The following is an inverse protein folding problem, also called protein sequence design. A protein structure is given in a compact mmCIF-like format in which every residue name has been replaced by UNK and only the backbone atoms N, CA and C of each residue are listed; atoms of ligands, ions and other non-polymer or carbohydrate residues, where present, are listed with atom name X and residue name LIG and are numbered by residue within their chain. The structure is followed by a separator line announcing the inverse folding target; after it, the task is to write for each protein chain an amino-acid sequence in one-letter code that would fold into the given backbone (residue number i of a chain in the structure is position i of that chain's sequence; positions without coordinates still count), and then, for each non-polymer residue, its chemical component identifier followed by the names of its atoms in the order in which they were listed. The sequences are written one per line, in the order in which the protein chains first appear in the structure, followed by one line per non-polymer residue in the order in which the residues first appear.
data_IF_201061189908
#
_entry.id   IF_201061189908
#
_cell.length_a   1.000
_cell.length_b   1.000
_cell.length_c   1.000
_cell.angle_alpha   90.00
_cell.angle_beta   90.00
_cell.angle_gamma   90.00
#
_symmetry.space_group_name_H-M   'P 1'
#
loop_
_entity.id
_entity.type
_entity.pdbx_description
1 polymer ?
#
# COMPACT_ATOMS: atom_id res chain seq x y z
N UNK A 1 34.03 17.00 6.88
CA UNK A 1 33.62 17.31 5.96
C UNK A 1 33.08 15.81 5.19
N UNK A 2 32.55 14.54 5.33
CA UNK A 2 32.07 13.73 5.14
C UNK A 2 30.49 13.05 5.79
N UNK A 3 29.93 13.71 6.57
CA UNK A 3 28.89 13.24 7.11
C UNK A 3 27.33 14.03 6.21
N UNK A 4 28.10 14.58 4.99
CA UNK A 4 27.11 14.86 4.10
C UNK A 4 26.43 13.54 2.69
N UNK A 5 27.90 12.88 3.06
CA UNK A 5 28.23 11.78 1.91
C UNK A 5 27.50 10.80 2.46
N UNK A 6 27.89 10.68 3.67
CA UNK A 6 27.36 9.54 4.16
C UNK A 6 25.33 9.42 4.60
N UNK A 7 25.16 10.45 4.40
CA UNK A 7 23.45 10.71 4.44
C UNK A 7 22.94 10.54 3.05
N UNK A 8 23.44 11.12 1.94
CA UNK A 8 23.36 10.97 0.66
C UNK A 8 23.23 9.53 0.38
N UNK A 9 24.02 8.23 0.78
CA UNK A 9 24.57 7.40 0.75
C UNK A 9 23.37 6.26 1.42
N UNK A 10 23.32 6.67 2.97
CA UNK A 10 22.40 6.30 3.91
C UNK A 10 20.72 6.02 3.26
N UNK A 11 20.25 7.21 2.72
CA UNK A 11 19.02 7.46 2.52
C UNK A 11 18.89 6.15 1.05
N UNK A 12 19.37 6.44 0.35
CA UNK A 12 18.59 5.66 -0.64
C UNK A 12 18.57 3.90 0.06
N UNK A 13 19.78 3.50 0.61
CA UNK A 13 20.04 2.52 1.01
C UNK A 13 19.01 2.53 2.33
N UNK A 14 18.58 2.74 3.01
CA UNK A 14 17.60 3.17 3.77
C UNK A 14 16.28 2.64 3.02
N UNK A 15 15.59 3.61 2.52
CA UNK A 15 14.78 3.52 1.45
C UNK A 15 14.86 2.15 0.46
N UNK A 16 15.57 1.87 0.45
CA UNK A 16 15.27 0.24 -0.30
C UNK A 16 15.28 -0.92 1.05
N UNK A 17 16.01 -0.78 1.95
CA UNK A 17 15.39 -1.89 2.78
C UNK A 17 14.41 -1.74 3.53
N UNK A 18 14.11 -0.45 3.94
CA UNK A 18 12.96 -0.48 4.50
C UNK A 18 11.48 -0.26 3.39
N UNK A 19 11.40 0.38 2.03
CA UNK A 19 10.76 -0.26 1.49
C UNK A 19 10.69 -1.99 0.74
N UNK A 20 11.49 -2.55 0.76
CA UNK A 20 11.46 -3.68 0.26
C UNK A 20 11.44 -4.41 1.30
N UNK A 21 11.37 -4.48 2.58
CA UNK A 21 10.81 -5.28 3.36
C UNK A 21 8.77 -4.99 3.97
N UNK A 22 8.59 -3.48 3.69
CA UNK A 22 7.25 -3.54 3.46
C UNK A 22 6.85 -4.29 1.91
N UNK A 23 7.39 -4.62 1.12
CA UNK A 23 6.85 -5.17 -0.22
C UNK A 23 6.94 -6.78 0.32
N UNK A 24 8.08 -6.97 1.17
CA UNK A 24 7.79 -7.88 1.18
C UNK A 24 6.65 -8.94 1.92
N UNK A 25 6.51 -7.78 3.13
CA UNK A 25 5.80 -8.92 4.18
C UNK A 25 4.19 -7.95 3.66
N UNK A 26 3.75 -7.61 2.44
CA UNK A 26 2.65 -7.14 1.52
C UNK A 26 2.52 -8.80 0.93
N UNK A 27 3.50 -9.17 0.07
CA UNK A 27 3.51 -10.25 -0.31
C UNK A 27 3.44 -11.82 0.73
N UNK A 28 3.76 -11.62 1.79
CA UNK A 28 3.49 -12.40 2.68
C UNK A 28 1.97 -12.70 2.76
N UNK A 29 1.80 -11.66 3.12
CA UNK A 29 0.14 -11.46 3.10
C UNK A 29 -0.54 -12.27 2.26
N UNK A 30 -0.54 -11.21 1.35
CA UNK A 30 -0.75 -12.46 -0.07
C UNK A 30 -1.00 -13.35 -0.44
N UNK A 31 0.88 -13.84 0.27
CA UNK A 31 0.02 -15.77 0.42
C UNK A 31 -0.66 -16.32 1.40
N UNK A 32 -0.68 -15.53 2.42
CA UNK A 32 -1.48 -15.99 3.93
C UNK A 32 -2.82 -16.10 3.57
N UNK A 33 -3.17 -14.99 2.47
CA UNK A 33 -4.62 -14.77 1.78
C UNK A 33 -5.06 -16.03 1.06
N UNK A 34 -3.69 -16.10 -0.17
CA UNK A 34 -4.41 -17.85 -0.48
C UNK A 34 -4.79 -19.25 0.03
N UNK A 35 -3.87 -19.08 0.98
CA UNK A 35 -4.18 -20.07 2.08
C UNK A 35 -5.69 -19.98 2.80
N UNK A 36 -6.06 -18.98 2.86
CA UNK A 36 -7.12 -18.76 3.72
C UNK A 36 -8.12 -19.00 3.04
N UNK A 37 -8.42 -18.33 1.75
CA UNK A 37 -9.37 -17.99 0.60
C UNK A 37 -9.48 -18.79 -0.43
N UNK A 38 -10.43 -20.03 -0.75
CA UNK A 38 -10.68 -20.64 -1.30
C UNK A 38 -11.03 -20.39 -2.97
N UNK A 39 -9.79 -20.57 -4.03
CA UNK A 39 -10.02 -19.60 -5.15
C UNK A 39 -9.11 -18.80 -5.63
N UNK A 40 -8.50 -18.25 -4.31
CA UNK A 40 -6.99 -17.06 -4.61
C UNK A 40 -6.16 -18.37 -4.40
N UNK A 41 -5.44 -18.67 -5.80
CA UNK A 41 -4.09 -19.39 -6.09
C UNK A 41 -2.83 -18.40 -6.13
N UNK A 42 -2.01 -18.55 -5.81
CA UNK A 42 -0.64 -18.12 -6.02
C UNK A 42 0.38 -18.85 -5.85
N UNK A 43 1.55 -19.12 -6.65
CA UNK A 43 2.35 -20.25 -6.85
C UNK A 43 3.40 -20.48 -5.80
N UNK A 44 3.95 -19.43 -5.23
CA UNK A 44 4.68 -18.97 -4.44
C UNK A 44 5.26 -17.98 -3.89
N UNK A 45 6.52 -17.15 -3.04
CA UNK A 45 6.57 -16.00 -2.81
C UNK A 45 6.69 -15.28 -4.10
N UNK A 46 7.63 -15.33 -5.32
CA UNK A 46 7.95 -14.49 -5.94
C UNK A 46 6.50 -14.13 -6.65
N UNK A 47 5.53 -14.82 -6.90
CA UNK A 47 3.85 -14.46 -7.54
C UNK A 47 3.53 -13.77 -6.54
N UNK A 48 3.63 -13.75 -4.80
CA UNK A 48 3.08 -12.91 -4.49
C UNK A 48 3.54 -11.65 -4.42
N UNK A 49 5.07 -11.61 -4.11
CA UNK A 49 6.09 -10.24 -4.35
C UNK A 49 5.35 -9.45 -5.57
N UNK A 50 5.76 -10.15 -6.70
CA UNK A 50 5.02 -8.94 -7.94
C UNK A 50 3.44 -8.89 -7.47
N UNK A 51 3.17 -9.74 -7.26
CA UNK A 51 1.60 -9.61 -6.87
C UNK A 51 0.96 -7.95 -6.05
N UNK A 52 1.74 -7.88 -5.00
CA UNK A 52 2.30 -6.93 -3.57
C UNK A 52 2.77 -5.93 -4.75
N UNK A 53 3.25 -5.92 -5.71
CA UNK A 53 3.87 -4.55 -6.07
C UNK A 53 2.66 -4.20 -7.21
N UNK A 54 1.84 -5.14 -7.65
CA UNK A 54 1.03 -4.91 -8.51
C UNK A 54 -0.08 -3.96 -7.87
N UNK A 55 -1.01 -4.74 -6.78
CA UNK A 55 -1.66 -4.04 -5.45
C UNK A 55 -1.47 -2.61 -5.29
N UNK A 56 -0.44 -2.70 -5.00
CA UNK A 56 0.18 -1.48 -4.44
C UNK A 56 0.04 -0.35 -5.71
N UNK A 57 0.45 0.09 -6.50
CA UNK A 57 0.34 0.60 -7.64
C UNK A 57 -1.07 0.62 -8.11
N UNK A 58 -1.73 -0.39 -8.60
CA UNK A 58 -3.32 -0.56 -8.60
C UNK A 58 -4.34 0.32 -7.80
N UNK A 59 -3.83 0.27 -6.10
CA UNK A 59 -4.12 1.33 -5.17
C UNK A 59 -4.00 2.86 -5.17
N UNK A 60 -2.98 3.02 -5.85
CA UNK A 60 -2.60 4.18 -6.04
C UNK A 60 -3.25 5.25 -7.18
N UNK A 61 -3.40 3.92 -8.29
CA UNK A 61 -3.65 4.86 -10.39
C UNK A 61 -5.02 4.70 -9.74
N UNK A 62 -5.78 4.07 -8.90
CA UNK A 62 -7.49 4.23 -8.54
C UNK A 62 -7.82 5.15 -7.06
N UNK A 63 -6.98 4.67 -6.11
CA UNK A 63 -6.88 6.68 -5.38
C UNK A 63 -6.82 7.51 -6.05
N UNK A 64 -6.15 7.62 -6.85
CA UNK A 64 -5.35 8.89 -7.83
C UNK A 64 -6.75 9.33 -8.57
N UNK A 65 -7.33 8.11 -9.08
CA UNK A 65 -8.53 8.57 -10.08
C UNK A 65 -10.27 8.40 -9.28
N UNK A 66 -9.96 8.20 -8.16
CA UNK A 66 -11.50 8.28 -6.71
C UNK A 66 -11.50 9.27 -6.01
N UNK A 67 -9.77 9.78 -6.01
CA UNK A 67 -10.23 11.18 -4.85
C UNK A 67 -10.67 12.47 -5.96
N UNK A 68 -11.20 12.73 -6.78
CA UNK A 68 -12.06 13.15 -7.52
C UNK A 68 -13.78 13.40 -6.86
N UNK A 69 -14.40 12.42 -6.37
CA UNK A 69 -15.73 12.70 -6.11
C UNK A 69 -16.07 12.50 -4.78
N UNK A 70 -15.58 12.78 -3.60
CA UNK A 70 -15.78 12.54 -2.27
C UNK A 70 -16.83 14.34 -2.48
N UNK A 71 -17.93 14.07 -2.12
CA UNK A 71 -18.58 14.93 -1.63
C UNK A 71 -18.66 15.81 -0.35
N UNK A 72 -18.55 17.18 -0.28
CA UNK A 72 -18.12 18.33 0.83
C UNK A 72 -19.20 17.38 1.63
N UNK A 73 -18.86 17.05 3.18
CA UNK A 73 -20.02 16.79 4.19
C UNK A 73 -21.42 17.09 3.83
N UNK A 74 -22.17 16.54 3.44
CA UNK A 74 -23.64 17.23 3.25
C UNK A 74 -24.16 16.68 4.81
N UNK A 75 -24.43 17.52 5.10
CA UNK A 75 -25.25 16.72 6.56
C UNK A 75 -26.73 16.67 5.94
N UNK A 76 -26.95 15.24 6.75
CA UNK A 76 -28.28 14.88 6.59
C UNK A 76 -29.52 15.80 6.56
N UNK A 77 -30.50 16.27 5.44
CA UNK A 77 -31.76 16.78 4.71
C UNK A 77 -32.42 16.68 6.13
N UNK A 78 -32.31 17.19 7.14
CA UNK A 78 -33.19 17.28 8.38
C UNK A 78 -32.22 17.76 9.30
N UNK A 79 -31.91 19.27 9.32
CA UNK A 79 -31.78 20.06 10.88
C UNK A 79 -32.76 19.80 12.00
N UNK A 80 -31.80 18.79 12.50
CA UNK A 80 -32.29 18.33 13.57
C UNK A 80 -31.54 18.10 14.90
N UNK A 81 -30.98 18.91 15.70
CA UNK A 81 -30.42 19.25 17.08
C UNK A 81 -29.83 17.66 17.52
N UNK A 82 -28.38 17.75 17.48
CA UNK A 82 -27.50 16.69 17.64
C UNK A 82 -26.41 17.35 18.76
N UNK A 83 -27.33 17.57 20.26
CA UNK A 83 -27.55 17.84 20.99
C UNK A 83 -25.72 16.96 21.59
#
# INVERSE_FOLDING_TARGET
MVKPILILLTLPLTLFTFGFFLLVINALMILLVSYLVRGFTVSGFWEAFFASIFVSLLSLIIGAFLSNGSPPWQPPPGGGNWV
#
